data_IF_737675453769
#
_entry.id   IF_737675453769
#
_cell.length_a   1.000
_cell.length_b   1.000
_cell.length_c   1.000
_cell.angle_alpha   90.00
_cell.angle_beta   90.00
_cell.angle_gamma   90.00
#
_symmetry.space_group_name_H-M   'P 1'
#
loop_
_entity.id
_entity.type
_entity.pdbx_description
1 polymer ?
#
# COMPACT_ATOMS: atom_id res chain seq x y z
N UNK A 1 -20.86 4.77 27.15
CA UNK A 1 -21.89 5.65 26.26
C UNK A 1 -21.79 6.24 25.07
N UNK A 2 -19.77 6.50 25.17
CA UNK A 2 -19.31 6.86 24.03
C UNK A 2 -18.76 5.59 22.70
N UNK A 3 -19.02 4.54 23.23
CA UNK A 3 -18.85 3.40 22.86
C UNK A 3 -19.57 3.21 21.26
N UNK A 4 -20.98 3.33 21.65
CA UNK A 4 -22.25 3.42 20.62
C UNK A 4 -21.98 4.34 19.45
N UNK A 5 -21.28 5.18 19.29
CA UNK A 5 -21.42 6.76 18.05
C UNK A 5 -20.11 6.21 17.79
N UNK A 6 -18.90 5.08 17.59
CA UNK A 6 -18.60 4.52 16.67
C UNK A 6 -19.04 3.00 15.89
N UNK A 7 -20.03 2.75 16.55
CA UNK A 7 -20.49 1.57 15.42
C UNK A 7 -21.52 2.07 14.56
N UNK A 8 -22.16 3.50 14.20
CA UNK A 8 -22.92 3.95 13.59
C UNK A 8 -22.08 4.85 12.40
N UNK A 9 -20.75 4.09 12.08
CA UNK A 9 -20.50 4.73 11.03
C UNK A 9 -20.09 3.70 9.76
N UNK A 10 -20.83 2.53 9.82
CA UNK A 10 -21.29 1.50 8.94
C UNK A 10 -21.84 2.25 7.90
N UNK A 11 -20.50 2.61 6.54
CA UNK A 11 -21.15 3.46 5.34
C UNK A 11 -21.37 1.32 5.00
N UNK A 12 -22.14 0.63 5.20
CA UNK A 12 -22.74 -0.39 4.41
C UNK A 12 -23.04 -0.29 2.47
N UNK A 13 -22.03 -1.00 1.93
CA UNK A 13 -22.74 -1.16 0.54
C UNK A 13 -24.45 -1.34 0.49
N UNK A 14 -24.59 -1.13 -1.01
CA UNK A 14 -26.30 -1.16 -0.94
C UNK A 14 -26.21 -2.79 -1.24
N UNK A 15 -27.51 -3.19 -0.49
CA UNK A 15 -27.32 -4.97 -0.38
C UNK A 15 -27.46 -5.41 -1.64
N UNK A 16 -26.73 -6.54 -1.89
CA UNK A 16 -26.08 -7.60 -3.28
C UNK A 16 -25.24 -7.52 -3.58
N UNK A 17 -24.36 -6.32 -3.42
CA UNK A 17 -22.99 -5.66 -4.15
C UNK A 17 -21.46 -6.36 -3.54
N UNK A 18 -22.06 -6.61 -2.00
CA UNK A 18 -21.05 -6.96 -0.84
C UNK A 18 -19.76 -8.11 -1.54
N UNK A 19 -19.88 -9.42 -2.02
CA UNK A 19 -19.26 -10.07 -2.98
C UNK A 19 -18.50 -9.60 -4.09
N UNK A 20 -19.00 -8.34 -4.74
CA UNK A 20 -18.70 -8.07 -5.92
C UNK A 20 -17.20 -7.27 -5.14
N UNK A 21 -17.74 -6.41 -4.35
CA UNK A 21 -17.07 -5.24 -3.82
C UNK A 21 -15.78 -5.61 -2.99
N UNK A 22 -15.98 -7.00 -1.81
CA UNK A 22 -14.66 -8.02 -1.37
C UNK A 22 -13.56 -8.08 -2.27
N UNK A 23 -14.31 -8.95 -3.20
CA UNK A 23 -13.49 -9.52 -4.27
C UNK A 23 -12.69 -8.55 -4.67
N UNK A 24 -13.34 -7.56 -5.23
CA UNK A 24 -12.29 -6.32 -5.77
C UNK A 24 -11.23 -5.74 -5.01
N UNK A 25 -11.87 -5.64 -4.26
CA UNK A 25 -10.76 -4.97 -2.88
C UNK A 25 -10.14 -5.98 -2.41
N UNK A 26 -10.09 -7.05 -2.24
CA UNK A 26 -9.34 -8.10 -1.95
C UNK A 26 -8.39 -8.15 -3.23
N UNK A 27 -8.49 -8.53 -4.69
CA UNK A 27 -7.43 -7.79 -5.38
C UNK A 27 -7.09 -6.72 -5.49
N UNK A 28 -6.84 -5.60 -5.47
CA UNK A 28 -6.88 -4.56 -5.64
C UNK A 28 -5.73 -4.06 -4.35
N UNK A 29 -6.19 -4.91 -2.65
CA UNK A 29 -5.47 -4.30 -1.72
C UNK A 29 -4.12 -5.69 -2.22
N UNK A 30 -4.21 -6.96 -2.48
CA UNK A 30 -2.88 -7.65 -2.46
C UNK A 30 -1.91 -6.96 -3.77
N UNK A 31 -3.07 -6.40 -5.17
CA UNK A 31 -2.08 -6.01 -6.37
C UNK A 31 -1.24 -4.72 -5.35
N UNK A 32 -1.79 -4.01 -5.04
CA UNK A 32 -0.66 -2.89 -4.73
C UNK A 32 0.44 -3.52 -3.94
N UNK A 33 0.08 -4.63 -2.72
CA UNK A 33 0.96 -4.81 -1.88
C UNK A 33 2.47 -5.30 -3.02
N UNK A 34 2.20 -6.17 -3.86
CA UNK A 34 2.93 -6.79 -5.19
C UNK A 34 3.33 -5.38 -5.84
N UNK A 35 3.14 -4.76 -6.06
CA UNK A 35 3.77 -3.66 -7.01
C UNK A 35 4.65 -3.41 -5.95
N UNK A 36 4.25 -2.67 -4.74
CA UNK A 36 5.41 -1.66 -3.76
C UNK A 36 6.86 -2.67 -3.33
N UNK A 37 6.28 -4.07 -3.34
CA UNK A 37 7.27 -4.94 -3.10
C UNK A 37 8.20 -5.24 -4.59
N UNK A 38 7.94 -4.93 -5.27
CA UNK A 38 8.40 -5.73 -6.83
C UNK A 38 9.40 -4.44 -6.74
N UNK A 39 8.80 -2.83 -6.89
CA UNK A 39 9.44 -1.65 -7.13
C UNK A 39 10.86 -1.88 -5.70
N UNK A 40 10.87 -2.50 -4.84
CA UNK A 40 12.13 -2.69 -3.55
C UNK A 40 13.35 -3.64 -4.60
N UNK A 41 12.25 -4.68 -4.79
CA UNK A 41 13.35 -5.47 -5.40
C UNK A 41 14.49 -4.91 -6.77
N UNK A 42 13.61 -3.79 -7.46
CA UNK A 42 14.39 -3.15 -8.55
C UNK A 42 15.09 -2.33 -8.43
N UNK A 43 14.50 -1.28 -7.08
CA UNK A 43 15.52 -0.45 -6.82
C UNK A 43 16.46 -1.26 -5.96
N UNK A 44 16.59 -2.18 -5.21
CA UNK A 44 17.92 -3.17 -5.21
C UNK A 44 18.79 -3.51 -6.00
N UNK A 45 18.02 -4.06 -7.16
CA UNK A 45 18.73 -4.39 -8.57
C UNK A 45 19.17 -2.93 -9.07
N UNK A 46 18.83 -1.93 -8.78
CA UNK A 46 19.66 -0.74 -9.59
C UNK A 46 20.80 -0.44 -8.67
N UNK A 47 21.15 -0.74 -7.15
CA UNK A 47 21.87 -0.48 -6.26
C UNK A 47 23.13 -1.40 -6.78
N UNK A 48 22.53 -2.81 -6.63
CA UNK A 48 23.78 -3.80 -7.34
C UNK A 48 24.68 -3.75 -8.35
N UNK A 49 23.79 -3.25 -9.47
CA UNK A 49 24.35 -2.95 -10.80
C UNK A 49 25.34 -1.56 -11.10
N UNK A 50 24.62 -0.62 -10.31
CA UNK A 50 24.94 0.48 -9.97
C UNK A 50 26.20 1.05 -9.58
N UNK A 51 26.90 -0.49 -8.38
CA UNK A 51 28.04 -0.36 -7.44
C UNK A 51 29.09 -1.50 -8.72
N UNK A 52 28.27 -2.19 -9.31
CA UNK A 52 29.34 -3.01 -9.62
C UNK A 52 30.11 -2.34 -11.27
N UNK A 53 29.17 -1.53 -11.82
CA UNK A 53 29.08 -1.02 -12.57
C UNK A 53 30.15 0.59 -12.57
N UNK A 54 30.80 1.12 -11.14
CA UNK A 54 30.98 1.89 -10.69
C UNK A 54 30.76 3.69 -10.83
N UNK A 55 29.51 3.24 -11.66
CA UNK A 55 28.45 4.35 -12.21
C UNK A 55 27.92 5.34 -10.66
N UNK A 56 27.93 6.06 -9.70
CA UNK A 56 28.12 6.38 -8.62
C UNK A 56 26.30 7.23 -8.68
N UNK A 57 25.93 7.40 -9.98
CA UNK A 57 24.94 8.67 -10.41
C UNK A 57 23.53 7.06 -10.47
N UNK A 58 23.66 5.97 -11.06
CA UNK A 58 22.97 4.89 -11.03
C UNK A 58 22.66 4.22 -9.39
N UNK A 59 23.78 4.22 -8.86
CA UNK A 59 23.83 3.79 -7.73
C UNK A 59 22.46 4.78 -6.82
N UNK A 60 22.85 6.33 -7.02
CA UNK A 60 22.26 7.00 -6.01
C UNK A 60 20.74 7.33 -6.44
N UNK A 61 20.15 7.14 -7.70
CA UNK A 61 18.87 6.35 -8.31
C UNK A 61 17.98 5.59 -7.65
N UNK A 62 18.96 4.74 -7.54
CA UNK A 62 18.62 3.31 -7.15
C UNK A 62 18.55 3.18 -5.32
N UNK A 63 19.10 4.23 -4.65
CA UNK A 63 19.23 4.41 -3.21
C UNK A 63 17.62 5.61 -2.78
N UNK A 64 17.80 6.29 -3.89
CA UNK A 64 16.59 7.04 -3.52
C UNK A 64 15.02 6.29 -3.95
N UNK A 65 15.09 5.60 -5.17
CA UNK A 65 13.86 4.85 -5.15
C UNK A 65 13.81 4.04 -4.26
N UNK A 66 14.83 3.74 -3.59
CA UNK A 66 14.10 2.49 -2.38
C UNK A 66 13.99 3.40 -1.31
N UNK A 67 14.19 4.52 -0.80
CA UNK A 67 13.48 5.44 -0.10
C UNK A 67 11.59 5.79 -0.60
N UNK A 68 11.74 6.19 -1.88
CA UNK A 68 10.26 5.64 -1.96
C UNK A 68 9.38 4.64 -1.99
N UNK A 69 9.98 3.34 -2.12
CA UNK A 69 9.68 2.20 -1.80
C UNK A 69 8.75 1.96 -0.52
N UNK A 70 9.58 2.85 0.40
CA UNK A 70 9.11 2.53 1.78
C UNK A 70 8.41 3.27 1.93
N UNK A 71 8.47 4.90 1.44
CA UNK A 71 7.47 5.51 1.85
C UNK A 71 5.84 5.29 1.39
N UNK A 72 5.79 4.73 0.16
CA UNK A 72 5.06 4.17 -0.22
C UNK A 72 4.13 2.85 0.39
N UNK A 73 5.34 2.14 0.95
CA UNK A 73 4.74 1.00 2.15
C UNK A 73 3.60 1.81 2.92
N UNK A 74 4.45 2.82 3.60
CA UNK A 74 4.13 3.49 4.84
C UNK A 74 2.81 3.94 4.59
N UNK A 75 2.58 5.16 3.56
CA UNK A 75 1.52 5.95 2.69
C UNK A 75 0.55 4.80 2.78
N UNK A 76 0.47 3.76 1.83
CA UNK A 76 -0.61 2.76 1.64
C UNK A 76 -1.01 1.79 3.49
N UNK A 77 -0.31 1.56 3.78
CA UNK A 77 -1.00 1.10 5.49
C UNK A 77 -1.65 2.05 6.24
N UNK A 78 -1.21 3.27 6.30
CA UNK A 78 -1.82 4.81 6.68
C UNK A 78 -2.89 4.69 6.34
N UNK A 79 -3.26 4.86 4.59
CA UNK A 79 -4.21 5.26 3.95
C UNK A 79 -5.31 4.01 4.51
N UNK A 80 -4.75 2.76 4.26
CA UNK A 80 -5.71 1.63 4.82
C UNK A 80 -6.08 1.86 6.14
N UNK A 81 -5.53 2.11 6.97
CA UNK A 81 -5.88 2.40 8.33
C UNK A 81 -6.92 3.35 8.76
N UNK A 82 -7.20 4.50 8.22
CA UNK A 82 -7.66 5.80 8.24
C UNK A 82 -9.08 4.90 7.25
N UNK A 83 -8.90 4.40 6.21
CA UNK A 83 -10.27 4.36 5.62
C UNK A 83 -11.22 3.01 6.50
N UNK A 84 -9.99 1.64 7.13
CA UNK A 84 -11.09 1.17 7.68
C UNK A 84 -11.64 1.90 9.30
N UNK A 85 -10.80 2.58 9.86
CA UNK A 85 -11.06 3.46 10.85
C UNK A 85 -12.62 4.70 10.53
N UNK A 86 -13.00 4.63 9.17
CA UNK A 86 -14.21 5.74 8.81
C UNK A 86 -15.03 4.52 8.36
N UNK A 87 -14.63 3.36 7.48
CA UNK A 87 -16.26 3.15 7.60
C UNK A 87 -16.46 1.59 8.34
N UNK A 88 -15.47 1.65 9.79
CA UNK A 88 -15.97 0.96 10.89
C UNK A 88 -15.50 -0.16 10.16
N UNK A 89 -15.92 -1.65 11.29
CA UNK A 89 -16.09 -3.07 10.92
C UNK A 89 -17.11 -3.25 11.65
N UNK A 90 -18.26 -3.61 10.92
CA UNK A 90 -19.56 -4.11 11.08
C UNK A 90 -19.57 -5.13 9.89
#
# INVERSE_FOLDING_TARGET
MILQAINDVCAQAPTGIDRYADMLLGWVKYGVAAVIIAGGFVSIGALVVGKLGSMSRAAQLGASGLIYSVLAAVGYVTIYGILNAIVGNC
#
